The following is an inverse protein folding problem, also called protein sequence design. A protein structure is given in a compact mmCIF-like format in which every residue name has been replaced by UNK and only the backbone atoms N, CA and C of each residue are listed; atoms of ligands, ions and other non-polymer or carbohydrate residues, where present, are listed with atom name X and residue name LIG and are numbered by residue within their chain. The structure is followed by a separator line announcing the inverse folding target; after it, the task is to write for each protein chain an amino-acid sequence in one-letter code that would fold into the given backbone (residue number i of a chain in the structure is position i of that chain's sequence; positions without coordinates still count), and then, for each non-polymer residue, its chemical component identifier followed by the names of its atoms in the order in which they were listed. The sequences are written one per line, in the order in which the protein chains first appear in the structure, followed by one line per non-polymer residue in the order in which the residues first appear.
data_IF_480730487449
#
_entry.id   IF_480730487449
#
_cell.length_a   1.000
_cell.length_b   1.000
_cell.length_c   1.000
_cell.angle_alpha   90.00
_cell.angle_beta   90.00
_cell.angle_gamma   90.00
#
_symmetry.space_group_name_H-M   'P 1'
#
loop_
_entity.id
_entity.type
_entity.pdbx_description
1 polymer ?
#
# COMPACT_ATOMS: atom_id res chain seq x y z
N UNK A 1 -61.03 -41.88 29.42
CA UNK A 1 -59.39 -41.47 28.86
C UNK A 1 -59.62 -41.69 27.80
N UNK A 2 -60.07 -40.70 26.53
CA UNK A 2 -59.05 -39.92 26.47
C UNK A 2 -57.61 -39.74 26.70
N UNK A 3 -56.53 -39.36 25.54
CA UNK A 3 -56.81 -39.45 23.88
C UNK A 3 -54.91 -38.56 23.99
N UNK A 4 -54.79 -38.48 23.08
CA UNK A 4 -53.67 -38.13 22.81
C UNK A 4 -52.60 -39.02 22.55
N UNK A 5 -51.98 -40.10 21.05
CA UNK A 5 -51.78 -39.09 19.94
C UNK A 5 -50.63 -38.32 19.85
N UNK A 6 -49.59 -38.86 19.63
CA UNK A 6 -48.39 -38.11 18.43
C UNK A 6 -47.98 -39.02 17.53
N UNK A 7 -48.26 -38.91 16.17
CA UNK A 7 -48.12 -39.36 14.56
C UNK A 7 -46.43 -39.13 14.87
N UNK A 8 -45.78 -40.41 14.04
CA UNK A 8 -45.49 -40.30 12.57
C UNK A 8 -45.09 -38.75 12.45
N UNK A 9 -43.58 -38.84 11.51
CA UNK A 9 -43.11 -39.37 10.08
C UNK A 9 -41.91 -40.27 9.92
N UNK A 10 -41.67 -41.43 9.64
CA UNK A 10 -40.67 -42.08 8.71
C UNK A 10 -40.68 -40.81 7.31
N UNK A 11 -39.78 -40.37 7.20
CA UNK A 11 -38.76 -39.65 6.00
C UNK A 11 -37.61 -40.38 5.49
N UNK A 12 -37.49 -41.24 5.08
CA UNK A 12 -36.01 -41.97 4.31
C UNK A 12 -35.86 -40.85 3.33
N UNK A 13 -35.20 -39.66 3.37
CA UNK A 13 -34.76 -38.95 2.41
C UNK A 13 -33.33 -39.68 2.19
N UNK A 14 -33.12 -39.61 1.16
CA UNK A 14 -31.43 -39.93 0.47
C UNK A 14 -30.25 -38.88 0.96
N UNK A 15 -29.66 -39.23 1.27
CA UNK A 15 -28.73 -38.71 1.95
C UNK A 15 -27.77 -39.34 0.73
N UNK A 16 -28.07 -38.82 -0.64
CA UNK A 16 -27.32 -39.61 -2.12
C UNK A 16 -27.12 -37.95 -3.06
N UNK A 17 -27.89 -37.02 -2.58
CA UNK A 17 -27.70 -36.23 -3.81
C UNK A 17 -27.44 -34.43 -3.59
N UNK A 18 -25.75 -34.69 -3.07
CA UNK A 18 -24.96 -33.25 -2.62
C UNK A 18 -23.61 -33.73 -2.77
N UNK A 19 -23.29 -34.43 -3.88
CA UNK A 19 -22.55 -34.65 -4.84
C UNK A 19 -22.04 -34.36 -5.99
N UNK A 20 -22.80 -33.96 -7.21
CA UNK A 20 -22.43 -33.99 -8.02
C UNK A 20 -21.89 -32.49 -8.97
N UNK A 21 -20.88 -32.72 -9.32
CA UNK A 21 -20.65 -32.14 -10.41
C UNK A 21 -19.57 -30.33 -10.17
N UNK A 22 -18.85 -30.94 -9.05
CA UNK A 22 -17.70 -29.21 -9.10
C UNK A 22 -16.61 -29.42 -10.45
N UNK A 23 -17.16 -29.10 -11.50
CA UNK A 23 -16.26 -29.10 -12.56
C UNK A 23 -15.16 -28.02 -12.80
N UNK A 24 -13.72 -28.41 -12.72
CA UNK A 24 -12.64 -27.00 -12.85
C UNK A 24 -12.86 -26.91 -13.93
N UNK A 25 -12.84 -25.54 -14.58
CA UNK A 25 -12.72 -24.79 -15.52
C UNK A 25 -12.05 -23.76 -15.64
N UNK A 26 -11.78 -23.37 -16.64
CA UNK A 26 -10.45 -22.16 -17.31
C UNK A 26 -11.34 -20.99 -17.45
N UNK A 27 -11.42 -20.11 -16.69
CA UNK A 27 -12.65 -19.30 -16.88
C UNK A 27 -11.62 -17.71 -16.81
N UNK A 28 -12.24 -16.69 -17.32
CA UNK A 28 -11.53 -15.20 -17.61
C UNK A 28 -12.85 -14.62 -16.24
N UNK A 29 -12.21 -14.07 -15.42
CA UNK A 29 -12.49 -12.98 -14.32
C UNK A 29 -12.26 -11.82 -14.55
N UNK A 30 -13.39 -10.97 -14.69
CA UNK A 30 -13.84 -9.72 -14.68
C UNK A 30 -14.10 -9.06 -13.55
N UNK A 31 -13.24 -8.16 -12.63
CA UNK A 31 -13.85 -7.40 -11.54
C UNK A 31 -13.57 -5.74 -11.87
N UNK A 32 -14.79 -5.18 -11.32
CA UNK A 32 -14.92 -3.58 -11.62
C UNK A 32 -15.01 -3.24 -10.31
N UNK A 33 -14.87 -1.75 -10.42
CA UNK A 33 -15.46 -1.00 -8.99
C UNK A 33 -14.86 0.77 -9.39
N UNK A 34 -15.59 1.32 -8.85
CA UNK A 34 -15.91 2.94 -8.95
C UNK A 34 -14.93 3.65 -8.03
N UNK A 35 -13.83 4.36 -8.59
CA UNK A 35 -12.56 5.11 -7.66
C UNK A 35 -13.37 6.13 -7.56
N UNK A 36 -13.42 6.33 -5.79
CA UNK A 36 -13.69 7.17 -4.89
C UNK A 36 -15.22 7.42 -4.65
N UNK A 37 -16.00 6.51 -5.07
CA UNK A 37 -17.28 6.22 -4.50
C UNK A 37 -18.05 6.49 -3.57
N UNK A 38 -17.23 6.58 -2.66
CA UNK A 38 -17.62 7.07 -0.66
C UNK A 38 -17.55 8.10 -0.85
N UNK A 39 -17.11 9.20 -1.34
CA UNK A 39 -16.61 10.41 -1.43
C UNK A 39 -18.10 10.67 -2.17
N UNK A 40 -18.74 10.41 -3.91
CA UNK A 40 -19.27 10.45 -4.20
C UNK A 40 -20.93 10.61 -4.10
N UNK A 41 -21.19 9.31 -2.98
CA UNK A 41 -21.80 8.74 -2.30
C UNK A 41 -22.20 9.76 -1.16
N UNK A 42 -21.57 10.47 -0.52
CA UNK A 42 -21.25 11.66 0.70
C UNK A 42 -21.96 12.75 0.12
N UNK A 43 -21.18 13.12 -1.22
CA UNK A 43 -21.89 14.51 -1.25
C UNK A 43 -23.04 14.82 -2.07
N UNK A 44 -23.20 13.36 -3.18
CA UNK A 44 -24.38 13.63 -4.23
C UNK A 44 -25.74 12.78 -3.89
N UNK A 45 -25.90 12.16 -3.07
CA UNK A 45 -26.37 10.66 -2.52
C UNK A 45 -27.78 10.30 -4.10
N UNK A 46 -28.36 11.09 -4.27
CA UNK A 46 -29.71 11.05 -4.74
C UNK A 46 -28.89 10.77 -6.36
N UNK A 47 -28.21 11.77 -6.63
CA UNK A 47 -27.42 11.58 -8.10
C UNK A 47 -26.72 10.68 -8.66
N UNK A 48 -25.83 9.92 -6.78
CA UNK A 48 -24.77 9.06 -7.09
C UNK A 48 -26.20 7.79 -7.57
N UNK A 49 -27.02 7.69 -6.99
CA UNK A 49 -28.16 6.49 -7.29
C UNK A 49 -28.31 6.47 -8.69
N UNK A 50 -29.03 7.32 -9.34
CA UNK A 50 -28.96 7.35 -10.59
C UNK A 50 -27.73 6.98 -11.33
N UNK A 51 -26.85 7.68 -11.12
CA UNK A 51 -25.26 7.28 -12.36
C UNK A 51 -25.29 6.10 -11.84
N UNK A 52 -25.57 5.26 -10.88
CA UNK A 52 -24.93 3.65 -10.53
C UNK A 52 -26.06 2.49 -11.28
N UNK A 53 -27.48 3.28 -11.38
CA UNK A 53 -28.10 2.65 -12.03
C UNK A 53 -28.06 2.69 -13.67
N UNK A 54 -27.25 4.01 -14.37
CA UNK A 54 -26.66 3.92 -15.92
C UNK A 54 -25.17 3.17 -15.74
N UNK A 55 -24.63 3.34 -14.89
CA UNK A 55 -22.98 2.67 -15.07
C UNK A 55 -23.37 0.87 -14.82
N UNK A 56 -24.50 0.80 -14.08
CA UNK A 56 -24.60 -1.17 -14.23
C UNK A 56 -25.30 -1.33 -15.73
N UNK A 57 -26.08 -0.12 -16.10
CA UNK A 57 -26.86 -0.99 -17.59
C UNK A 57 -25.47 -0.89 -18.74
N UNK A 58 -24.40 0.29 -18.55
CA UNK A 58 -23.61 -0.13 -19.11
C UNK A 58 -22.26 -1.00 -19.11
N UNK A 59 -22.40 -1.27 -17.69
CA UNK A 59 -21.24 -2.70 -17.65
C UNK A 59 -21.95 -3.71 -18.37
N UNK A 60 -23.42 -4.13 -17.48
CA UNK A 60 -24.27 -5.46 -17.86
C UNK A 60 -24.35 -5.36 -19.96
N UNK A 61 -24.44 -4.46 -20.06
CA UNK A 61 -24.32 -4.37 -21.78
C UNK A 61 -22.95 -4.37 -22.23
N UNK A 62 -22.49 -4.36 -22.22
CA UNK A 62 -20.76 -4.37 -22.79
C UNK A 62 -20.63 -5.73 -22.13
N UNK A 63 -20.83 -6.92 -21.20
CA UNK A 63 -20.33 -8.08 -20.66
C UNK A 63 -21.42 -8.64 -21.74
N UNK A 64 -22.62 -8.49 -21.59
CA UNK A 64 -23.38 -9.14 -21.74
C UNK A 64 -23.54 -9.57 -23.69
N UNK A 65 -23.44 -8.50 -24.21
CA UNK A 65 -22.53 -8.10 -25.90
C UNK A 65 -21.50 -9.31 -26.04
N UNK A 66 -20.66 -9.30 -25.19
CA UNK A 66 -18.78 -10.16 -25.30
C UNK A 66 -19.68 -11.63 -24.46
N UNK A 67 -21.10 -12.20 -24.52
CA UNK A 67 -20.75 -13.65 -24.32
C UNK A 67 -20.18 -13.34 -22.94
N UNK A 68 -20.48 -12.78 -21.95
CA UNK A 68 -20.03 -12.47 -20.59
C UNK A 68 -21.46 -12.91 -19.50
N UNK A 69 -21.48 -13.28 -18.64
CA UNK A 69 -22.21 -13.69 -17.23
C UNK A 69 -21.59 -12.86 -15.84
N UNK A 70 -22.64 -11.67 -15.48
CA UNK A 70 -22.55 -11.06 -14.21
C UNK A 70 -22.71 -11.92 -13.16
N UNK A 71 -21.91 -12.58 -12.54
CA UNK A 71 -21.99 -13.09 -10.85
C UNK A 71 -22.56 -12.64 -10.33
N UNK A 72 -22.34 -11.57 -9.92
CA UNK A 72 -22.98 -10.48 -8.70
C UNK A 72 -22.56 -8.72 -8.77
N UNK A 73 -23.51 -8.11 -7.94
CA UNK A 73 -22.75 -6.72 -8.16
C UNK A 73 -22.38 -6.94 -6.50
N UNK A 74 -21.15 -5.87 -6.64
CA UNK A 74 -20.32 -5.52 -5.60
C UNK A 74 -21.00 -4.37 -4.52
N UNK A 75 -21.27 -3.53 -4.80
CA UNK A 75 -21.86 -2.54 -4.71
C UNK A 75 -21.99 -1.67 -5.59
N UNK A 76 -20.92 -0.49 -5.89
CA UNK A 76 -20.52 0.12 -6.97
C UNK A 76 -19.71 -0.58 -7.92
N UNK A 77 -19.41 -1.95 -7.93
CA UNK A 77 -18.64 -2.73 -9.19
C UNK A 77 -19.25 -3.75 -9.44
N UNK A 78 -18.54 -4.95 -10.01
CA UNK A 78 -19.53 -5.90 -10.64
C UNK A 78 -18.37 -6.93 -10.93
N UNK A 79 -18.74 -8.35 -10.30
CA UNK A 79 -18.26 -9.68 -10.60
C UNK A 79 -18.57 -10.36 -11.81
N UNK A 80 -17.82 -10.38 -13.48
CA UNK A 80 -18.29 -11.30 -14.35
C UNK A 80 -17.21 -12.43 -14.35
N UNK A 81 -18.00 -13.12 -15.24
CA UNK A 81 -17.21 -14.50 -16.03
C UNK A 81 -16.77 -14.78 -17.56
N UNK A 82 -16.40 -14.82 -18.33
CA UNK A 82 -16.19 -15.13 -19.77
C UNK A 82 -15.42 -16.65 -19.57
N UNK A 83 -16.33 -17.16 -20.98
CA UNK A 83 -15.16 -18.27 -21.76
C UNK A 83 -14.13 -18.18 -22.25
N UNK A 84 -13.96 -16.67 -22.56
CA UNK A 84 -13.11 -16.27 -23.66
C UNK A 84 -12.44 -14.72 -22.82
N UNK A 85 -11.28 -15.31 -22.76
CA UNK A 85 -10.33 -14.06 -22.33
C UNK A 85 -10.26 -12.64 -23.46
N UNK A 86 -10.38 -12.68 -24.89
CA UNK A 86 -10.68 -12.01 -25.87
C UNK A 86 -12.07 -11.22 -26.04
N UNK A 87 -13.23 -11.88 -25.16
CA UNK A 87 -14.53 -11.58 -25.34
C UNK A 87 -14.50 -10.77 -23.49
N UNK A 88 -13.92 -11.41 -22.80
CA UNK A 88 -13.71 -10.37 -21.73
C UNK A 88 -12.71 -9.15 -21.82
N UNK A 89 -11.92 -9.10 -22.34
CA UNK A 89 -11.36 -7.68 -23.04
C UNK A 89 -11.92 -6.70 -23.46
N UNK A 90 -12.84 -7.12 -24.56
CA UNK A 90 -13.50 -6.87 -25.25
C UNK A 90 -14.61 -5.95 -24.95
N UNK A 91 -15.56 -6.61 -23.80
CA UNK A 91 -16.35 -6.64 -22.60
C UNK A 91 -15.66 -5.09 -21.93
N UNK A 92 -14.41 -5.07 -21.23
CA UNK A 92 -13.89 -4.10 -20.68
C UNK A 92 -13.51 -2.40 -21.84
N UNK A 93 -13.09 -2.96 -22.82
CA UNK A 93 -12.90 -1.51 -23.77
C UNK A 93 -14.31 -1.46 -24.48
N UNK A 94 -15.14 -2.05 -24.60
CA UNK A 94 -16.35 -1.35 -24.49
C UNK A 94 -17.72 -0.49 -23.19
N UNK A 95 -17.13 -1.00 -22.14
CA UNK A 95 -17.46 -0.73 -20.77
C UNK A 95 -16.76 0.66 -20.74
N UNK A 96 -15.36 1.08 -20.96
CA UNK A 96 -14.68 2.27 -20.78
C UNK A 96 -15.20 3.40 -21.87
N UNK A 97 -15.45 2.58 -22.70
CA UNK A 97 -15.86 3.74 -24.15
C UNK A 97 -17.06 3.71 -23.77
N UNK A 98 -18.13 3.20 -22.95
CA UNK A 98 -19.80 3.90 -22.70
C UNK A 98 -19.36 4.82 -21.62
N UNK A 99 -18.67 4.43 -20.58
CA UNK A 99 -18.55 5.25 -19.71
C UNK A 99 -18.01 6.77 -20.00
N UNK A 100 -17.55 6.50 -20.59
CA UNK A 100 -16.49 7.78 -21.29
C UNK A 100 -17.74 8.89 -21.63
N UNK A 101 -18.05 8.36 -22.72
CA UNK A 101 -18.92 9.06 -23.77
C UNK A 101 -20.59 9.16 -23.04
N UNK A 102 -20.73 9.00 -21.79
CA UNK A 102 -21.86 9.32 -20.81
C UNK A 102 -21.76 10.34 -20.35
N UNK A 103 -22.69 11.33 -20.08
CA UNK A 103 -22.23 12.68 -20.01
C UNK A 103 -22.05 13.17 -18.10
N UNK A 104 -22.56 12.07 -17.34
CA UNK A 104 -22.94 12.06 -16.05
C UNK A 104 -23.20 13.61 -15.38
N UNK A 105 -23.94 14.23 -15.77
CA UNK A 105 -24.75 15.67 -15.72
C UNK A 105 -24.34 16.60 -13.85
N UNK A 106 -24.19 15.22 -13.26
CA UNK A 106 -24.77 15.73 -11.43
C UNK A 106 -23.53 15.53 -10.78
N UNK A 107 -22.48 14.50 -11.25
CA UNK A 107 -21.43 13.97 -10.36
C UNK A 107 -19.87 14.07 -11.06
N UNK A 108 -19.99 14.36 -12.62
CA UNK A 108 -19.01 14.56 -13.31
C UNK A 108 -18.27 13.27 -13.94
N UNK A 109 -16.99 12.83 -14.51
CA UNK A 109 -17.02 11.62 -15.18
C UNK A 109 -17.12 10.45 -14.32
N UNK A 110 -17.99 9.30 -14.27
CA UNK A 110 -17.55 8.37 -12.93
C UNK A 110 -16.28 7.48 -13.70
N UNK A 111 -15.22 7.20 -12.76
CA UNK A 111 -14.08 6.55 -13.37
C UNK A 111 -14.06 5.36 -12.85
N UNK A 112 -14.28 4.07 -13.35
CA UNK A 112 -13.59 2.81 -13.05
C UNK A 112 -12.93 2.01 -13.55
N UNK A 113 -12.48 1.12 -12.75
CA UNK A 113 -11.05 0.75 -12.72
C UNK A 113 -11.30 -1.01 -13.19
N UNK A 114 -10.78 -1.82 -13.50
CA UNK A 114 -11.36 -3.19 -14.56
C UNK A 114 -10.18 -3.88 -14.19
N UNK A 115 -10.30 -5.06 -13.86
CA UNK A 115 -9.03 -5.92 -13.95
C UNK A 115 -9.83 -7.65 -14.28
N UNK A 116 -8.72 -8.01 -15.55
CA UNK A 116 -8.91 -9.54 -16.05
C UNK A 116 -7.70 -10.52 -15.04
N UNK A 117 -8.10 -11.46 -15.05
CA UNK A 117 -7.52 -12.57 -14.82
C UNK A 117 -8.00 -14.04 -14.76
N UNK A 118 -7.53 -15.06 -15.30
CA UNK A 118 -7.75 -16.23 -16.12
C UNK A 118 -6.49 -17.53 -15.22
N UNK A 119 -7.90 -18.22 -15.12
CA UNK A 119 -7.42 -19.58 -14.28
C UNK A 119 -8.64 -20.54 -13.70
N UNK A 120 -8.31 -21.22 -13.28
CA UNK A 120 -9.38 -22.36 -12.76
C UNK A 120 -9.96 -21.95 -11.98
N UNK A 121 -11.18 -22.22 -11.64
CA UNK A 121 -12.51 -21.82 -11.18
C UNK A 121 -13.07 -23.03 -10.60
N UNK A 122 -13.57 -23.45 -9.34
CA UNK A 122 -14.79 -24.10 -8.57
C UNK A 122 -15.89 -23.27 -8.38
N UNK A 123 -16.77 -24.18 -9.43
CA UNK A 123 -18.45 -23.96 -9.49
C UNK A 123 -19.47 -24.22 -8.64
N UNK A 124 -19.81 -23.67 -7.61
CA UNK A 124 -20.23 -24.27 -6.73
C UNK A 124 -22.07 -23.37 -6.39
N UNK A 125 -23.19 -24.06 -7.17
CA UNK A 125 -24.41 -23.17 -6.97
C UNK A 125 -24.56 -21.51 -7.54
N UNK A 126 -24.07 -21.54 -8.91
CA UNK A 126 -23.60 -20.30 -9.31
C UNK A 126 -22.99 -19.75 -9.40
N UNK A 127 -22.26 -19.79 -7.78
CA UNK A 127 -21.19 -18.71 -7.72
C UNK A 127 -19.81 -19.54 -7.93
N UNK A 128 -19.03 -18.77 -7.91
CA UNK A 128 -17.13 -19.07 -8.48
C UNK A 128 -16.33 -19.23 -7.06
N UNK A 129 -15.51 -20.06 -7.07
CA UNK A 129 -14.66 -19.94 -5.88
C UNK A 129 -13.33 -20.20 -5.86
N UNK A 130 -12.56 -19.97 -5.21
CA UNK A 130 -10.74 -20.02 -5.34
C UNK A 130 -10.24 -19.14 -5.60
N UNK A 131 -8.42 -19.90 -5.87
CA UNK A 131 -8.01 -18.47 -5.62
C UNK A 131 -7.60 -17.69 -6.98
N UNK A 132 -8.45 -17.79 -7.96
CA UNK A 132 -8.63 -16.65 -9.09
C UNK A 132 -9.77 -15.51 -8.84
N UNK A 133 -11.00 -15.82 -7.89
CA UNK A 133 -11.62 -14.99 -7.80
C UNK A 133 -10.88 -13.74 -7.02
N UNK A 134 -10.36 -14.45 -5.72
CA UNK A 134 -9.33 -12.99 -5.03
C UNK A 134 -8.65 -12.78 -5.73
N UNK A 135 -7.58 -13.50 -6.46
CA UNK A 135 -6.65 -12.65 -7.41
C UNK A 135 -7.05 -11.78 -8.00
N UNK A 136 -7.92 -12.05 -9.07
CA UNK A 136 -8.80 -10.85 -9.65
C UNK A 136 -9.35 -9.94 -9.11
N UNK A 137 -9.27 -9.80 -8.17
CA UNK A 137 -10.20 -8.64 -7.10
C UNK A 137 -8.67 -7.47 -6.55
N UNK A 138 -7.59 -8.12 -6.08
CA UNK A 138 -6.24 -7.70 -5.75
C UNK A 138 -5.69 -7.07 -7.16
N UNK A 139 -6.02 -7.39 -8.17
CA UNK A 139 -5.58 -6.83 -9.49
C UNK A 139 -5.99 -5.20 -9.52
N UNK A 140 -7.82 -6.07 -9.67
CA UNK A 140 -8.25 -4.83 -9.90
C UNK A 140 -8.06 -3.35 -8.98
N UNK A 141 -7.85 -3.73 -7.50
CA UNK A 141 -7.75 -2.93 -6.26
C UNK A 141 -6.22 -2.03 -6.40
N UNK A 142 -5.15 -2.68 -7.20
CA UNK A 142 -3.99 -1.58 -7.67
C UNK A 142 -4.61 -0.74 -8.41
N UNK A 143 -5.27 -0.92 -9.58
CA UNK A 143 -5.66 -0.21 -10.87
C UNK A 143 -6.26 0.85 -9.84
N UNK A 144 -6.19 2.46 -11.21
CA UNK A 144 -6.45 3.23 -10.74
C UNK A 144 -8.08 3.62 -11.89
N UNK A 145 -9.03 4.50 -11.83
CA UNK A 145 -10.34 5.29 -11.91
C UNK A 145 -9.76 5.15 -13.58
N UNK A 146 -10.60 4.44 -14.59
CA UNK A 146 -10.00 4.30 -15.94
C UNK A 146 -9.27 3.27 -16.83
N UNK A 147 -8.62 2.56 -15.74
CA UNK A 147 -7.49 1.42 -16.07
C UNK A 147 -8.04 0.16 -16.22
N UNK A 148 -7.45 -0.45 -17.10
CA UNK A 148 -7.88 -1.84 -17.23
C UNK A 148 -6.76 -3.10 -16.97
N UNK A 149 -6.34 -3.58 -15.64
CA UNK A 149 -5.33 -4.24 -15.86
C UNK A 149 -5.46 -5.86 -16.17
N UNK A 150 -4.27 -6.77 -16.74
CA UNK A 150 -4.41 -8.23 -16.99
C UNK A 150 -3.86 -8.58 -16.08
N UNK A 151 -3.92 -10.04 -15.17
CA UNK A 151 -3.03 -10.62 -15.19
C UNK A 151 -2.21 -11.43 -16.15
N UNK A 152 -0.78 -11.85 -16.42
CA UNK A 152 -0.21 -12.43 -17.18
C UNK A 152 -1.14 -13.46 -18.03
N UNK A 153 -1.42 -14.39 -17.12
CA UNK A 153 -2.34 -15.61 -17.74
C UNK A 153 -3.62 -15.06 -18.80
N UNK A 154 -4.22 -13.76 -18.37
CA UNK A 154 -5.13 -13.42 -19.49
C UNK A 154 -4.33 -12.50 -20.25
N UNK A 155 -3.54 -11.48 -20.00
CA UNK A 155 -2.69 -11.33 -21.40
C UNK A 155 -1.81 -11.84 -22.50
N UNK A 156 -1.84 -13.61 -21.72
CA UNK A 156 -0.78 -14.47 -22.57
C UNK A 156 -2.23 -15.21 -23.74
N UNK A 157 -3.75 -15.09 -23.15
CA UNK A 157 -4.58 -15.56 -23.77
C UNK A 157 -4.96 -14.61 -24.75
N UNK A 158 -4.70 -13.18 -24.94
CA UNK A 158 -5.10 -12.40 -26.20
C UNK A 158 -4.01 -11.74 -26.65
N UNK A 159 -3.16 -11.88 -26.67
CA UNK A 159 -1.89 -11.20 -27.31
C UNK A 159 -2.51 -11.23 -28.74
N UNK A 160 -2.54 -12.58 -29.07
CA UNK A 160 -2.66 -12.71 -30.88
C UNK A 160 -3.94 -12.47 -31.24
N UNK A 161 -4.74 -11.65 -30.61
CA UNK A 161 -6.09 -11.48 -30.49
C UNK A 161 -7.22 -10.45 -30.15
N UNK A 162 -5.90 -9.71 -30.21
CA UNK A 162 -6.09 -8.02 -30.00
C UNK A 162 -6.73 -7.64 -30.98
N UNK A 163 -7.89 -6.75 -30.52
CA UNK A 163 -8.89 -5.76 -31.21
C UNK A 163 -8.05 -4.52 -31.91
N UNK A 164 -8.33 -4.08 -33.36
CA UNK A 164 -7.76 -2.90 -33.98
C UNK A 164 -7.23 -1.52 -32.82
N UNK A 165 -6.17 -1.06 -32.64
CA UNK A 165 -5.97 -0.02 -31.87
C UNK A 165 -5.95 -0.29 -30.43
N UNK A 166 -5.91 -1.77 -30.17
CA UNK A 166 -5.37 -2.27 -28.80
C UNK A 166 -4.15 -2.81 -28.69
N UNK A 167 -3.16 -2.10 -27.46
CA UNK A 167 -2.24 -2.97 -27.23
C UNK A 167 -2.44 -3.23 -25.68
N UNK A 168 -0.99 -3.75 -25.34
CA UNK A 168 -0.49 -4.31 -23.94
C UNK A 168 0.55 -3.51 -23.59
N UNK A 169 0.69 -2.55 -22.61
CA UNK A 169 1.68 -2.07 -21.87
C UNK A 169 2.19 -2.98 -20.37
N UNK A 170 3.30 -3.38 -20.79
CA UNK A 170 3.72 -4.48 -19.62
C UNK A 170 3.95 -3.00 -18.41
N UNK A 171 3.55 -3.79 -17.41
CA UNK A 171 3.87 -2.66 -15.81
C UNK A 171 4.99 -3.56 -15.04
N UNK A 172 5.23 -5.04 -15.73
CA UNK A 172 6.12 -5.40 -14.60
C UNK A 172 5.36 -6.24 -13.77
N UNK A 173 6.41 -6.88 -12.66
CA UNK A 173 6.14 -7.50 -11.77
C UNK A 173 5.79 -6.68 -10.00
N UNK A 174 4.82 -7.11 -9.38
CA UNK A 174 3.72 -6.90 -8.75
C UNK A 174 3.59 -7.61 -7.29
N UNK A 175 4.38 -7.32 -6.15
CA UNK A 175 3.77 -7.52 -5.37
C UNK A 175 1.90 -7.47 -4.37
N UNK A 176 1.27 -8.29 -4.93
CA UNK A 176 -0.04 -8.05 -4.29
C UNK A 176 -0.69 -8.66 -2.95
N UNK A 177 -1.43 -7.85 -2.28
CA UNK A 177 -1.85 -8.49 -1.10
C UNK A 177 -2.38 -9.54 -0.91
N UNK A 178 -1.84 -10.44 -0.11
CA UNK A 178 -2.39 -11.64 0.04
C UNK A 178 -2.06 -12.74 -0.59
N UNK A 179 -1.26 -12.31 -1.72
CA UNK A 179 -0.66 -13.70 -2.51
C UNK A 179 0.76 -13.40 -2.72
N UNK A 180 1.57 -14.82 -2.78
CA UNK A 180 2.11 -15.44 -2.17
C UNK A 180 3.33 -15.17 -3.02
N UNK A 181 3.24 -14.76 -4.55
CA UNK A 181 3.78 -14.54 -5.71
C UNK A 181 3.49 -13.60 -5.97
N UNK A 182 4.82 -12.74 -6.82
CA UNK A 182 4.67 -11.37 -7.44
C UNK A 182 3.61 -12.04 -8.70
N UNK A 183 3.00 -11.04 -8.86
CA UNK A 183 2.02 -11.08 -10.23
C UNK A 183 2.81 -10.19 -11.37
N UNK A 184 2.67 -10.14 -12.41
CA UNK A 184 3.04 -9.16 -13.84
C UNK A 184 1.93 -8.87 -14.36
N UNK A 185 1.67 -7.63 -14.25
CA UNK A 185 1.01 -6.55 -14.62
C UNK A 185 0.72 -6.38 -16.14
N UNK A 186 0.00 -6.36 -17.22
CA UNK A 186 -0.19 -5.26 -18.04
C UNK A 186 -1.61 -4.75 -18.16
N UNK A 187 -1.30 -3.43 -18.78
CA UNK A 187 -2.52 -2.09 -19.22
C UNK A 187 -2.80 -2.71 -20.39
N UNK A 188 -4.28 -2.57 -20.59
CA UNK A 188 -4.60 -2.37 -21.46
C UNK A 188 -4.23 -0.77 -22.43
N UNK A 189 -4.28 -0.77 -23.32
CA UNK A 189 -3.69 0.71 -24.03
C UNK A 189 -4.51 0.98 -25.57
N UNK A 190 -5.54 1.91 -25.79
CA UNK A 190 -6.07 2.53 -26.84
C UNK A 190 -6.32 3.66 -26.99
N UNK A 191 -6.04 4.19 -27.98
CA UNK A 191 -6.05 6.21 -28.59
C UNK A 191 -6.93 6.32 -27.68
N UNK A 192 -8.36 6.26 -27.67
CA UNK A 192 -9.32 7.04 -27.23
C UNK A 192 -9.78 6.95 -25.91
N UNK A 193 -8.68 6.34 -24.87
CA UNK A 193 -8.84 5.94 -23.50
C UNK A 193 -7.85 6.67 -22.81
N UNK A 194 -7.72 6.68 -21.49
CA UNK A 194 -6.83 7.53 -20.61
C UNK A 194 -5.67 6.26 -21.03
N UNK A 195 -3.97 6.79 -21.38
CA UNK A 195 -3.30 5.95 -21.19
C UNK A 195 -2.15 5.76 -20.32
N UNK A 196 -1.76 6.96 -19.85
CA UNK A 196 -1.33 7.43 -18.95
C UNK A 196 -1.94 7.57 -17.09
N UNK A 197 -1.25 6.58 -16.59
CA UNK A 197 -2.21 6.54 -14.85
C UNK A 197 -0.49 6.75 -14.04
N UNK A 198 -0.81 6.74 -12.71
CA UNK A 198 0.11 7.10 -11.78
C UNK A 198 0.32 5.60 -11.22
N UNK A 199 1.34 5.05 -10.65
CA UNK A 199 1.68 3.92 -10.23
C UNK A 199 0.92 2.87 -9.74
N UNK A 200 0.75 1.86 -9.83
CA UNK A 200 0.16 1.08 -9.38
C UNK A 200 0.25 1.00 -8.01
N UNK A 201 -0.80 0.82 -6.91
CA UNK A 201 -1.31 0.63 -5.72
C UNK A 201 -1.12 -0.69 -5.25
N UNK A 202 0.28 -1.04 -5.20
CA UNK A 202 0.84 -2.46 -4.89
C UNK A 202 1.13 -2.53 -3.40
N UNK A 203 1.42 -3.69 -3.18
CA UNK A 203 2.64 -4.05 -1.64
C UNK A 203 3.50 -2.96 -1.69
N UNK A 204 4.09 -3.02 -2.84
CA UNK A 204 5.72 -2.41 -3.55
C UNK A 204 5.44 -0.80 -3.68
N UNK A 205 4.36 -0.12 -3.46
CA UNK A 205 4.08 1.35 -3.54
C UNK A 205 5.34 1.79 -3.03
N UNK A 206 5.84 1.65 -1.76
CA UNK A 206 6.93 2.31 -0.87
C UNK A 206 6.99 0.71 0.54
N UNK A 207 8.40 0.50 0.69
CA UNK A 207 8.89 -0.28 1.25
C UNK A 207 7.94 0.40 2.48
N UNK A 208 7.13 -0.84 3.24
CA UNK A 208 6.91 -0.21 5.16
C UNK A 208 6.70 -1.91 5.54
N UNK A 209 7.32 -2.25 6.93
CA UNK A 209 6.85 -2.98 7.40
C UNK A 209 5.99 -2.79 8.89
N UNK A 210 5.34 -1.67 8.89
CA UNK A 210 4.42 -1.51 9.72
C UNK A 210 3.43 -2.32 10.22
N UNK A 211 3.43 -2.70 12.08
CA UNK A 211 2.55 -3.65 12.29
C UNK A 211 1.13 -3.48 12.20
N UNK A 212 0.34 -4.14 11.79
CA UNK A 212 -1.38 -4.08 11.40
C UNK A 212 -1.60 -3.60 12.80
N UNK A 213 -2.57 -2.26 13.42
CA UNK A 213 -3.06 -2.34 14.44
C UNK A 213 -4.67 -2.55 13.66
N UNK A 214 -4.86 -3.56 14.73
CA UNK A 214 -6.22 -4.26 14.88
C UNK A 214 -7.45 -3.33 15.53
N UNK A 215 -7.02 -2.37 16.66
CA UNK A 215 -8.12 -1.59 17.41
C UNK A 215 -8.00 -0.21 17.07
N UNK A 216 -9.56 -0.55 17.34
CA UNK A 216 -9.73 1.69 16.54
C UNK A 216 -9.08 2.63 17.66
N UNK A 217 -8.25 3.17 16.68
CA UNK A 217 -7.43 4.71 17.39
C UNK A 217 -8.27 5.70 17.72
N UNK A 218 -9.08 6.03 19.47
CA UNK A 218 -9.62 7.01 19.08
C UNK A 218 -9.12 8.06 20.39
N UNK A 219 -9.19 9.36 20.33
CA UNK A 219 -8.95 10.43 20.92
C UNK A 219 -7.77 11.05 21.08
N UNK A 220 -6.94 10.84 20.02
CA UNK A 220 -5.76 11.44 19.81
C UNK A 220 -4.97 12.29 18.60
N UNK A 221 -6.21 12.91 18.17
CA UNK A 221 -6.19 13.63 16.74
C UNK A 221 -5.49 15.09 16.75
N UNK A 222 -5.51 15.68 17.80
CA UNK A 222 -4.55 16.58 17.88
C UNK A 222 -3.03 16.32 17.99
N UNK A 223 -2.54 15.52 18.96
CA UNK A 223 -1.60 14.53 18.96
C UNK A 223 -0.59 14.13 17.59
N UNK A 224 -1.63 13.13 16.94
CA UNK A 224 -1.63 13.31 15.43
C UNK A 224 -0.91 14.34 14.55
N UNK A 225 -1.88 15.22 14.95
CA UNK A 225 -1.57 16.24 13.89
C UNK A 225 -0.66 17.16 14.42
N UNK A 226 0.32 17.24 15.37
CA UNK A 226 1.58 18.40 15.95
C UNK A 226 2.26 17.00 15.07
N UNK A 227 2.46 15.43 15.57
CA UNK A 227 3.28 14.76 15.41
C UNK A 227 3.18 15.01 13.67
N UNK A 228 2.33 14.71 13.06
CA UNK A 228 2.44 14.95 11.29
C UNK A 228 2.98 16.16 11.13
N UNK A 229 2.76 17.52 11.81
CA UNK A 229 3.32 18.81 11.48
C UNK A 229 4.90 18.92 11.35
N UNK A 230 5.37 18.21 12.52
CA UNK A 230 6.97 18.02 12.53
C UNK A 230 7.26 17.03 11.86
N UNK A 231 6.60 16.53 11.36
CA UNK A 231 6.76 15.27 10.45
C UNK A 231 6.96 16.15 8.73
N UNK A 232 6.50 17.58 8.49
CA UNK A 232 6.31 18.12 7.29
C UNK A 232 7.62 19.26 7.58
N UNK A 233 7.65 19.71 8.35
CA UNK A 233 9.21 21.05 9.16
C UNK A 233 10.66 20.59 8.22
N UNK A 234 10.77 20.69 7.41
CA UNK A 234 12.11 20.30 6.65
C UNK A 234 13.40 20.17 7.62
N UNK A 235 13.57 20.93 8.55
CA UNK A 235 14.32 21.14 9.96
C UNK A 235 14.40 19.95 10.81
N UNK A 236 13.51 19.52 10.66
CA UNK A 236 13.48 18.76 11.95
C UNK A 236 13.43 16.74 11.17
N UNK A 237 14.77 15.85 11.45
CA UNK A 237 15.49 15.49 11.13
C UNK A 237 15.17 14.22 12.20
N UNK A 238 15.09 14.55 13.27
CA UNK A 238 14.28 13.17 14.52
C UNK A 238 13.20 14.32 15.35
N UNK A 239 12.69 13.21 15.71
CA UNK A 239 11.60 13.47 16.47
C UNK A 239 11.52 12.19 17.83
N UNK A 240 11.28 12.78 19.22
CA UNK A 240 10.73 12.46 19.77
C UNK A 240 9.48 12.21 20.66
N UNK A 241 9.55 10.73 21.01
CA UNK A 241 7.87 11.21 21.62
C UNK A 241 8.11 10.34 22.89
N UNK A 242 7.82 11.03 24.15
CA UNK A 242 8.28 11.31 25.01
C UNK A 242 6.76 11.31 25.98
N UNK A 243 6.34 10.24 27.03
CA UNK A 243 5.64 10.29 27.99
C UNK A 243 5.78 9.19 28.87
N UNK A 244 4.97 9.07 29.81
CA UNK A 244 4.71 7.67 30.57
C UNK A 244 4.78 6.26 30.19
N UNK A 245 5.12 5.26 30.70
CA UNK A 245 5.03 4.38 30.57
C UNK A 245 3.48 3.37 30.00
N UNK A 246 3.02 2.79 29.06
CA UNK A 246 2.19 2.09 28.74
C UNK A 246 0.93 3.39 28.04
N UNK A 247 1.14 4.66 28.00
CA UNK A 247 0.45 5.79 27.70
C UNK A 247 0.06 5.31 25.69
N UNK A 248 0.54 4.41 25.04
CA UNK A 248 0.22 4.13 24.11
C UNK A 248 1.04 4.68 23.10
N UNK A 249 2.61 5.28 23.18
CA UNK A 249 3.75 6.07 22.66
C UNK A 249 3.90 5.30 21.17
N UNK A 250 4.08 4.17 21.07
CA UNK A 250 4.40 3.08 19.95
C UNK A 250 3.26 3.30 19.32
N UNK A 251 2.09 2.88 19.62
CA UNK A 251 1.18 2.75 18.96
C UNK A 251 0.62 4.57 18.26
N UNK A 252 0.54 5.41 18.93
CA UNK A 252 0.98 6.69 18.37
C UNK A 252 1.46 7.13 17.27
N UNK A 253 3.11 6.59 17.18
CA UNK A 253 3.98 6.54 16.58
C UNK A 253 3.96 5.72 15.20
N UNK A 254 3.25 4.55 15.49
CA UNK A 254 3.08 4.08 14.14
C UNK A 254 1.94 3.96 13.33
N UNK A 255 1.13 4.76 13.82
CA UNK A 255 -0.14 5.57 13.51
C UNK A 255 -0.39 6.52 12.64
N UNK A 256 0.62 7.51 13.18
CA UNK A 256 1.29 8.32 12.59
C UNK A 256 2.56 8.15 11.14
N UNK A 257 3.21 6.73 11.05
CA UNK A 257 3.59 6.54 10.37
C UNK A 257 2.77 5.92 9.41
N UNK A 258 1.88 5.29 9.66
CA UNK A 258 0.84 4.57 8.25
C UNK A 258 0.39 5.88 7.46
N UNK A 259 -0.34 7.02 8.46
CA UNK A 259 -1.05 8.34 7.66
C UNK A 259 0.61 8.87 6.64
N UNK A 260 1.50 8.59 6.86
CA UNK A 260 2.87 9.17 5.97
C UNK A 260 3.12 8.60 5.00
N UNK A 261 2.80 6.93 5.02
CA UNK A 261 3.15 6.51 3.78
C UNK A 261 3.18 6.69 2.26
N UNK A 262 2.27 7.42 2.45
CA UNK A 262 1.79 8.53 1.15
C UNK A 262 3.24 9.78 0.80
N UNK A 263 3.95 10.07 1.85
CA UNK A 263 5.24 11.10 1.51
C UNK A 263 6.12 10.81 1.96
N UNK A 264 6.34 9.51 2.21
CA UNK A 264 7.67 8.87 2.13
C UNK A 264 8.24 8.06 1.37
N UNK A 265 8.77 8.62 0.19
CA UNK A 265 9.01 7.70 -1.51
C UNK A 265 9.59 6.60 -1.31
N UNK A 266 10.48 6.79 -0.46
CA UNK A 266 11.46 6.14 -0.28
C UNK A 266 11.58 4.55 0.72
N UNK A 267 10.54 4.88 1.52
CA UNK A 267 9.93 3.78 2.21
C UNK A 267 9.53 4.33 4.27
N UNK A 268 8.66 3.74 4.80
CA UNK A 268 8.67 3.32 6.12
C UNK A 268 8.70 2.73 7.09
N UNK A 269 9.68 2.69 7.42
CA UNK A 269 10.31 1.26 8.22
C UNK A 269 9.80 1.54 9.84
N UNK A 270 9.43 0.84 10.43
CA UNK A 270 9.42 -0.05 12.05
C UNK A 270 10.57 -0.62 12.58
N UNK A 271 11.59 -0.29 13.25
CA UNK A 271 12.52 -1.24 14.09
C UNK A 271 12.57 -1.18 15.42
N UNK A 272 11.85 -2.66 15.77
CA UNK A 272 11.97 -3.23 17.31
C UNK A 272 13.22 -3.46 17.70
N UNK A 273 13.43 -2.25 18.53
CA UNK A 273 14.72 -2.73 19.88
C UNK A 273 14.98 -3.28 20.77
N UNK A 274 13.54 -4.03 21.16
CA UNK A 274 13.37 -4.56 22.19
C UNK A 274 14.68 -5.30 22.86
N UNK A 275 15.23 -6.09 21.83
CA UNK A 275 16.50 -7.26 21.96
C UNK A 275 17.79 -6.85 21.60
N UNK A 276 17.78 -5.37 21.30
CA UNK A 276 19.38 -5.15 20.83
C UNK A 276 19.94 -3.98 22.29
N UNK A 277 21.43 -4.32 22.45
CA UNK A 277 21.55 -3.71 23.75
C UNK A 277 23.09 -3.08 23.04
N UNK A 278 23.47 -3.13 21.56
CA UNK A 278 24.55 -2.20 21.18
C UNK A 278 24.46 -1.39 19.86
N UNK A 279 25.18 -0.65 19.46
CA UNK A 279 25.31 0.00 17.78
C UNK A 279 25.65 -0.80 17.06
N UNK A 280 26.48 -1.85 16.75
CA UNK A 280 26.50 -2.80 15.72
C UNK A 280 25.41 -3.23 15.54
N UNK A 281 24.88 -3.91 16.59
CA UNK A 281 23.20 -4.75 16.42
C UNK A 281 22.12 -3.61 16.05
N UNK A 282 22.31 -2.40 16.48
CA UNK A 282 20.99 -1.64 16.40
C UNK A 282 21.72 -1.19 14.73
N UNK A 283 22.86 -0.66 14.17
CA UNK A 283 23.19 -0.73 12.71
C UNK A 283 22.78 -1.84 11.65
N UNK A 284 23.04 -3.28 12.06
CA UNK A 284 22.57 -4.07 11.57
C UNK A 284 21.00 -4.39 10.83
N UNK A 285 20.38 -4.43 12.44
CA UNK A 285 18.89 -4.48 12.37
C UNK A 285 18.66 -3.44 11.32
N UNK A 286 19.02 -1.86 11.27
CA UNK A 286 18.26 -1.12 10.18
C UNK A 286 18.82 -1.51 9.18
N UNK A 287 20.34 -1.79 8.86
CA UNK A 287 20.57 -2.24 7.46
C UNK A 287 19.54 -3.71 6.57
N UNK A 288 19.07 -4.42 7.46
CA UNK A 288 18.43 -5.51 7.23
C UNK A 288 16.56 -4.98 6.88
N UNK A 289 16.48 -4.59 7.58
CA UNK A 289 15.14 -3.23 7.74
C UNK A 289 14.93 -2.62 6.08
N UNK A 290 15.67 -1.54 5.75
CA UNK A 290 15.77 -1.09 4.79
C UNK A 290 16.33 -1.88 3.59
N UNK A 291 16.44 -3.05 3.95
CA UNK A 291 17.22 -3.97 2.49
C UNK A 291 18.29 -4.08 1.86
N UNK A 292 19.23 -3.14 2.71
CA UNK A 292 20.91 -3.25 2.79
C UNK A 292 21.24 -4.81 2.82
N UNK A 293 21.85 -5.46 1.54
CA UNK A 293 23.19 -6.42 1.84
C UNK A 293 23.95 -6.49 2.86
N UNK A 294 24.51 -7.40 3.15
CA UNK A 294 25.62 -6.97 4.16
C UNK A 294 26.89 -7.10 3.52
N UNK A 295 27.74 -6.28 2.83
CA UNK A 295 29.02 -5.94 2.08
C UNK A 295 30.08 -6.17 2.92
N UNK A 296 30.86 -7.14 2.77
CA UNK A 296 31.97 -7.72 3.87
C UNK A 296 33.18 -6.66 4.03
N UNK A 297 33.05 -5.60 3.33
CA UNK A 297 34.41 -4.63 3.54
C UNK A 297 34.58 -3.47 3.88
N UNK A 298 33.44 -2.79 4.30
CA UNK A 298 33.21 -1.89 4.89
C UNK A 298 32.78 -1.19 5.98
N UNK A 299 32.95 -0.20 6.58
CA UNK A 299 31.82 0.52 7.74
C UNK A 299 30.47 0.23 7.50
N UNK A 300 29.49 -0.39 8.29
CA UNK A 300 28.02 -0.60 8.12
C UNK A 300 27.29 0.56 8.21
N UNK A 301 27.79 1.54 8.74
CA UNK A 301 27.45 2.71 9.16
C UNK A 301 27.60 4.08 7.70
N UNK A 302 28.66 3.99 7.40
CA UNK A 302 29.04 4.77 5.68
C UNK A 302 28.48 4.16 4.43
N UNK A 303 27.80 3.01 4.97
CA UNK A 303 26.91 1.77 3.67
C UNK A 303 25.27 2.24 3.63
N UNK A 304 25.05 2.69 5.31
CA UNK A 304 23.68 2.91 5.59
C UNK A 304 23.53 4.61 4.81
N UNK A 305 24.69 5.28 5.28
CA UNK A 305 24.81 6.96 5.25
C UNK A 305 24.47 6.96 3.39
N UNK A 306 25.55 5.91 2.68
CA UNK A 306 25.58 5.94 1.30
C UNK A 306 24.09 5.58 0.35
N UNK A 307 23.31 4.05 1.26
CA UNK A 307 21.95 4.20 0.83
C UNK A 307 20.99 5.19 0.78
N UNK A 308 20.83 5.55 1.95
CA UNK A 308 19.81 6.83 2.80
C UNK A 308 20.16 8.07 2.05
N UNK A 309 21.10 8.14 1.21
CA UNK A 309 21.56 9.51 1.04
C UNK A 309 20.89 9.94 -0.33
N UNK A 310 20.02 11.29 -0.13
CA UNK A 310 19.78 11.42 -1.08
C UNK A 310 17.52 11.18 -1.46
N UNK A 311 17.61 9.94 -0.50
CA UNK A 311 16.18 9.01 0.08
C UNK A 311 15.35 9.82 1.18
N UNK A 312 13.92 10.29 0.62
CA UNK A 312 13.08 10.35 1.65
C UNK A 312 12.58 9.25 2.39
N UNK A 313 13.16 8.74 3.33
CA UNK A 313 12.92 7.67 4.27
C UNK A 313 12.24 7.78 5.91
N UNK A 314 11.24 7.28 6.28
CA UNK A 314 11.15 7.30 8.04
C UNK A 314 11.45 6.46 7.99
N UNK A 315 11.71 6.95 9.63
CA UNK A 315 12.40 5.30 10.39
C UNK A 315 11.81 5.61 11.89
N UNK A 316 11.02 4.93 12.47
CA UNK A 316 10.03 4.02 13.59
C UNK A 316 11.43 3.59 14.13
N UNK A 317 11.79 4.11 15.61
CA UNK A 317 12.94 3.63 16.00
C UNK A 317 12.11 2.75 17.64
N UNK A 318 11.76 1.60 17.80
CA UNK A 318 10.76 1.49 19.49
C UNK A 318 12.18 1.07 19.89
N UNK A 319 11.96 1.13 21.71
CA UNK A 319 12.67 0.83 22.92
C UNK A 319 14.31 1.14 22.35
N UNK A 320 14.65 2.24 21.45
CA UNK A 320 16.18 3.00 21.80
C UNK A 320 17.03 3.32 23.07
N UNK A 321 15.82 3.13 23.85
CA UNK A 321 16.74 2.99 25.25
C UNK A 321 17.36 2.81 25.28
N UNK A 322 17.16 1.22 25.47
CA UNK A 322 18.57 0.21 25.65
C UNK A 322 19.72 0.67 24.90
N UNK A 323 19.47 0.85 23.55
CA UNK A 323 20.79 1.06 23.03
C UNK A 323 21.45 2.10 23.56
N UNK A 324 21.15 3.57 23.66
CA UNK A 324 21.31 4.26 24.92
C UNK A 324 21.82 4.12 26.07
N UNK A 325 21.45 2.95 26.99
CA UNK A 325 22.17 2.49 28.02
C UNK A 325 22.91 1.94 27.86
N UNK A 326 23.63 1.22 26.93
CA UNK A 326 24.79 0.56 26.95
C UNK A 326 26.18 1.35 25.95
N UNK A 327 25.83 2.28 25.56
CA UNK A 327 26.63 3.27 24.65
C UNK A 327 27.34 3.55 25.54
N UNK A 328 29.09 3.70 25.44
CA UNK A 328 30.03 4.44 26.13
C UNK A 328 30.02 5.89 26.29
N UNK A 329 29.61 6.17 27.84
CA UNK A 329 28.89 7.65 27.98
C UNK A 329 30.37 8.57 27.43
N UNK A 330 31.57 8.45 27.04
CA UNK A 330 32.42 8.99 26.42
C UNK A 330 32.43 9.13 24.82
N UNK A 331 31.59 8.89 24.15
CA UNK A 331 31.38 8.94 22.54
C UNK A 331 30.58 10.03 22.18
N UNK A 332 31.35 11.18 21.75
CA UNK A 332 30.62 12.62 21.03
C UNK A 332 29.53 11.93 20.17
N UNK A 333 30.05 10.94 19.45
CA UNK A 333 29.01 10.17 18.40
C UNK A 333 27.42 10.01 19.18
N UNK A 334 27.22 9.30 20.06
CA UNK A 334 26.30 9.40 20.62
C UNK A 334 24.97 10.43 20.69
N UNK A 335 25.35 11.40 20.59
CA UNK A 335 25.11 12.96 20.68
C UNK A 335 24.91 13.55 19.52
N UNK A 336 25.78 13.18 18.08
CA UNK A 336 25.42 13.47 16.89
C UNK A 336 25.25 12.37 15.62
N UNK A 337 24.36 10.95 16.09
CA UNK A 337 23.67 10.44 15.16
C UNK A 337 22.74 11.16 14.61
N UNK A 338 22.61 12.12 13.91
CA UNK A 338 21.68 12.91 13.16
C UNK A 338 21.83 11.68 11.54
N UNK A 339 21.32 10.51 11.67
CA UNK A 339 20.93 10.27 10.28
C UNK A 339 19.67 11.31 9.98
N UNK A 340 20.31 11.03 8.28
CA UNK A 340 19.34 12.38 7.62
C UNK A 340 18.51 11.03 6.94
N UNK A 341 17.49 10.61 8.01
CA UNK A 341 16.14 10.28 7.65
C UNK A 341 15.38 10.37 8.89
N UNK A 342 14.08 10.61 8.56
CA UNK A 342 13.56 11.29 9.35
C UNK A 342 13.01 10.53 10.58
N UNK A 343 13.69 10.32 11.28
CA UNK A 343 13.39 9.22 12.54
C UNK A 343 12.50 9.77 13.85
N UNK A 344 11.68 9.48 13.69
CA UNK A 344 10.93 9.28 14.99
C UNK A 344 10.79 7.69 16.16
N UNK A 345 11.45 8.59 17.12
CA UNK A 345 11.91 7.44 18.59
C UNK A 345 10.75 7.85 20.17
N UNK A 346 10.14 6.56 20.64
CA UNK A 346 9.67 6.56 21.78
C UNK A 346 10.59 6.68 22.68
N UNK A 347 10.13 7.57 23.70
CA UNK A 347 11.13 7.21 25.02
C UNK A 347 10.49 7.36 26.27
N UNK A 348 10.61 6.36 27.06
CA UNK A 348 10.02 6.45 28.29
C UNK A 348 10.74 7.26 29.48
N UNK A 349 11.73 8.10 29.30
CA UNK A 349 12.86 8.99 30.25
C UNK A 349 11.90 9.87 30.78
N UNK A 350 11.45 10.35 32.45
CA UNK A 350 10.78 11.27 32.81
C UNK A 350 11.82 12.32 33.26
N UNK A 351 11.50 13.55 32.48
CA UNK A 351 12.70 14.66 32.06
C UNK A 351 13.78 14.51 30.21
N UNK A 352 13.59 14.98 29.67
CA UNK A 352 14.43 16.04 29.12
C UNK A 352 14.39 17.05 27.34
N UNK A 353 14.89 18.10 27.47
CA UNK A 353 14.59 19.29 26.60
C UNK A 353 14.61 18.96 25.49
N UNK A 354 14.17 19.65 24.72
CA UNK A 354 14.24 19.71 23.29
C UNK A 354 16.03 20.91 23.40
N UNK A 355 16.70 20.03 22.26
CA UNK A 355 18.32 20.64 22.81
C UNK A 355 18.94 20.26 21.49
N UNK A 356 18.53 21.36 20.19
CA UNK A 356 19.72 22.05 19.47
C UNK A 356 20.78 22.27 20.99
N UNK A 357 22.22 22.59 20.19
CA UNK A 357 22.97 23.04 21.09
C UNK A 357 23.15 24.10 21.38
N UNK A 358 23.41 24.82 22.72
CA UNK A 358 23.02 26.36 23.24
C UNK A 358 24.61 27.12 23.35
N UNK A 359 24.99 28.34 22.72
CA UNK A 359 26.05 29.08 22.85
C UNK A 359 24.91 30.30 23.61
N UNK A 360 26.02 31.48 24.06
CA UNK A 360 25.27 32.08 25.09
C UNK A 360 24.81 33.44 24.93
N UNK A 361 24.39 34.04 26.59
CA UNK A 361 22.96 34.78 26.71
C UNK A 361 22.87 36.58 26.03
N UNK A 362 21.78 36.81 25.49
CA UNK A 362 21.06 37.75 25.27
C UNK A 362 20.53 38.36 23.96
N UNK A 363 19.51 38.38 24.29
CA UNK A 363 18.63 39.40 23.45
C UNK A 363 17.95 39.13 21.76
N UNK A 364 17.01 39.19 21.44
CA UNK A 364 16.00 39.36 20.36
C UNK A 364 16.10 38.31 19.28
N UNK A 365 15.08 37.81 18.95
CA UNK A 365 14.92 37.16 17.53
C UNK A 365 15.41 36.92 16.37
N UNK A 366 15.81 35.55 15.62
CA UNK A 366 16.07 35.66 14.18
C UNK A 366 16.25 34.21 14.05
N UNK A 367 15.62 33.65 13.01
CA UNK A 367 15.93 32.36 12.20
C UNK A 367 17.47 32.63 11.52
N UNK A 368 18.47 31.92 11.47
CA UNK A 368 19.41 31.63 10.65
C UNK A 368 19.73 30.83 9.57
N UNK A 369 19.96 31.46 8.79
CA UNK A 369 20.29 30.40 7.48
C UNK A 369 21.77 29.77 6.77
N UNK A 370 22.04 28.36 6.42
CA UNK A 370 23.48 27.98 6.06
C UNK A 370 24.76 29.12 6.08
N UNK A 371 25.81 28.69 6.43
CA UNK A 371 27.26 29.42 5.87
C UNK A 371 27.94 28.15 5.18
N UNK A 372 28.19 28.28 4.26
CA UNK A 372 29.33 27.73 3.44
C UNK A 372 30.42 27.61 4.37
N UNK A 373 31.66 26.72 4.72
CA UNK A 373 33.11 26.69 4.34
C UNK A 373 34.21 25.62 4.00
N UNK A 374 34.94 25.46 3.11
CA UNK A 374 35.63 24.85 2.41
C UNK A 374 36.92 23.82 3.37
N UNK A 375 36.97 22.90 3.14
CA UNK A 375 37.89 22.21 3.51
C UNK A 375 39.77 22.33 2.74
N UNK A 376 40.96 22.98 3.60
CA UNK A 376 41.85 22.86 3.47
C UNK A 376 42.62 21.60 4.21
N UNK A 377 43.69 20.94 3.60
CA UNK A 377 44.58 19.90 4.11
C UNK A 377 45.89 20.08 4.43
N UNK A 378 46.26 19.78 6.05
CA UNK A 378 47.43 19.57 6.58
C UNK A 378 48.36 18.79 5.85
N UNK A 379 49.33 19.65 5.09
CA UNK A 379 50.74 18.83 4.34
C UNK A 379 51.53 18.77 5.10
N UNK A 380 52.52 17.27 4.88
CA UNK A 380 53.56 16.90 5.93
C UNK A 380 54.66 17.85 6.33
N UNK A 381 55.49 17.28 7.83
CA UNK A 381 56.45 17.82 8.39
C UNK A 381 57.55 17.38 7.04
N UNK A 382 58.45 18.34 6.76
CA UNK A 382 59.62 18.51 6.01
C UNK A 382 60.72 18.76 7.27
N UNK A 383 61.68 17.91 7.52
CA UNK A 383 62.86 18.21 8.19
C UNK A 383 63.88 18.63 7.64
N UNK A 384 64.65 19.53 8.35
CA UNK A 384 65.91 20.30 8.17
C UNK A 384 66.24 20.92 9.53
N UNK A 385 67.40 19.93 9.51
CA UNK A 385 69.30 19.86 8.92
C UNK A 385 69.40 21.93 9.16
N UNK A 386 69.48 22.00 10.78
CA UNK A 386 70.98 22.98 10.70
C UNK A 386 71.24 22.74 12.00
#
# INVERSE_FOLDING_TARGET
MAGSVHQEIVARGDASEASADARSQTLTFLFTDVEGSTKLWEQFPDAMKRALERHDAILRSAITNANGTVVKATGDGMMAVFASAAGALQACLDAQHGLRDEPWPDIGPLRVRMALHSGEAETRGGDYFGPVVNRTARIMAAGHGGQVLLSASAAALVVDQLPHGVSLADLGEHRLKDLERPERLFQLVHPDLAMEFPALSTLNRRPNNLPTQTSAFVGREAELSEIRRRIEDVDVHLLTLTGPGGTGKTRLALRAAADEVDRFEDGVFFVDLASVTDIDSCLALIARVVGLSEARERSLLDELRRHLRGQRVLLVLDNFEHVLAAAPRSSPAARRCTFAARACIPCRRSRCHATGPPLPPRTSWGASRRSSCSWSVPGRSARTSD
#
